data_IF_869581772487
#
_entry.id   IF_869581772487
#
_cell.length_a   1.000
_cell.length_b   1.000
_cell.length_c   1.000
_cell.angle_alpha   90.00
_cell.angle_beta   90.00
_cell.angle_gamma   90.00
#
_symmetry.space_group_name_H-M   'P 1'
#
loop_
_entity.id
_entity.type
_entity.pdbx_description
1 polymer ?
#
# COMPACT_ATOMS: atom_id res chain seq x y z
N UNK A 1 -20.04 -5.97 4.43
CA UNK A 1 -19.13 -5.73 2.99
C UNK A 1 -20.04 -4.46 3.17
N UNK A 2 -21.02 -4.06 3.53
CA UNK A 2 -21.28 -2.66 3.75
C UNK A 2 -20.16 -2.06 4.34
N UNK A 3 -19.87 -2.59 5.30
CA UNK A 3 -18.76 -1.75 6.39
C UNK A 3 -17.47 -1.87 5.32
N UNK A 4 -17.13 -1.85 4.31
CA UNK A 4 -16.01 -1.92 3.68
C UNK A 4 -16.40 -0.55 2.03
N UNK A 5 -17.69 -0.94 2.14
CA UNK A 5 -18.53 0.42 0.97
C UNK A 5 -18.26 -0.26 -0.68
N UNK A 6 -18.27 -2.07 -0.33
CA UNK A 6 -18.65 -2.47 -1.47
C UNK A 6 -20.02 -2.23 -2.06
N UNK A 7 -20.74 -1.72 -2.82
CA UNK A 7 -21.90 -1.54 -3.06
C UNK A 7 -22.84 -2.78 -4.01
N UNK A 8 -22.09 -3.66 -4.19
CA UNK A 8 -22.96 -4.74 -4.99
C UNK A 8 -23.36 -5.81 -4.00
N UNK A 9 -24.33 -6.46 -3.91
CA UNK A 9 -25.12 -7.47 -3.32
C UNK A 9 -24.12 -8.91 -3.30
N UNK A 10 -23.95 -9.18 -2.80
CA UNK A 10 -22.75 -10.07 -2.73
C UNK A 10 -24.03 -11.81 -2.71
N UNK A 11 -24.68 -12.11 -3.89
CA UNK A 11 -25.74 -13.02 -3.78
C UNK A 11 -25.24 -14.20 -3.85
N UNK A 12 -26.33 -15.31 -3.69
CA UNK A 12 -25.85 -16.87 -3.27
C UNK A 12 -24.87 -16.83 -4.92
N UNK A 13 -25.30 -16.31 -5.98
CA UNK A 13 -24.50 -16.64 -7.37
C UNK A 13 -23.13 -15.49 -7.76
N UNK A 14 -22.68 -15.21 -6.50
CA UNK A 14 -21.45 -13.98 -6.81
C UNK A 14 -20.49 -14.93 -6.24
N UNK A 15 -19.75 -14.63 -7.03
CA UNK A 15 -18.20 -15.38 -6.84
C UNK A 15 -16.92 -13.97 -7.58
N UNK A 16 -16.15 -14.40 -6.29
CA UNK A 16 -14.62 -13.81 -6.70
C UNK A 16 -13.99 -14.45 -7.22
N UNK A 17 -13.15 -14.72 -8.12
CA UNK A 17 -12.21 -15.69 -8.54
C UNK A 17 -10.83 -15.01 -9.07
N UNK A 18 -10.03 -15.64 -8.64
CA UNK A 18 -8.85 -15.55 -8.73
C UNK A 18 -7.83 -16.85 -9.11
N UNK A 19 -7.09 -16.57 -10.28
CA UNK A 19 -6.41 -18.02 -11.02
C UNK A 19 -5.72 -17.75 -11.73
N UNK A 20 -4.41 -18.20 -11.42
CA UNK A 20 -3.27 -17.97 -12.01
C UNK A 20 -2.47 -19.70 -12.08
N UNK A 21 -1.27 -19.79 -12.81
CA UNK A 21 -0.89 -21.10 -13.26
C UNK A 21 -0.70 -21.96 -12.05
N UNK A 22 -0.05 -20.83 -10.74
CA UNK A 22 0.38 -22.27 -9.44
C UNK A 22 -1.18 -22.02 -8.26
N UNK A 23 -2.16 -21.02 -8.37
CA UNK A 23 -2.85 -20.55 -7.47
C UNK A 23 -4.19 -19.87 -7.67
N UNK A 24 -5.15 -20.61 -6.99
CA UNK A 24 -6.36 -20.36 -7.18
C UNK A 24 -7.08 -19.96 -5.91
N UNK A 25 -8.05 -18.91 -5.73
CA UNK A 25 -9.24 -18.40 -4.81
C UNK A 25 -10.18 -18.29 -5.66
N UNK A 26 -11.64 -18.77 -4.82
CA UNK A 26 -12.79 -18.57 -5.48
C UNK A 26 -13.35 -18.50 -3.83
N UNK A 27 -13.90 -17.00 -3.72
CA UNK A 27 -14.85 -16.42 -2.81
C UNK A 27 -16.19 -16.52 -3.81
N UNK A 28 -17.43 -16.84 -2.20
CA UNK A 28 -18.86 -16.62 -2.57
C UNK A 28 -19.22 -16.33 -0.82
N UNK A 29 -20.01 -16.34 -1.55
CA UNK A 29 -21.22 -15.63 0.14
C UNK A 29 -20.60 -16.30 1.11
N UNK A 30 -20.65 -17.82 1.62
CA UNK A 30 -20.04 -18.42 2.41
C UNK A 30 -19.41 -19.48 1.82
N UNK A 31 -18.71 -19.39 0.86
CA UNK A 31 -17.39 -20.18 1.39
C UNK A 31 -16.08 -19.88 0.28
N UNK A 32 -15.05 -20.22 0.64
CA UNK A 32 -13.54 -20.26 0.10
C UNK A 32 -12.94 -20.84 -0.05
N UNK A 33 -12.68 -20.99 -1.59
CA UNK A 33 -12.23 -22.76 -1.93
C UNK A 33 -10.66 -21.67 -2.95
N UNK A 34 -9.67 -22.81 -2.39
CA UNK A 34 -8.19 -22.48 -3.04
C UNK A 34 -7.44 -24.05 -2.97
N UNK A 35 -6.15 -23.60 -3.88
CA UNK A 35 -5.88 -24.83 -4.01
C UNK A 35 -4.29 -24.70 -2.66
N UNK A 36 -4.19 -24.30 -1.90
CA UNK A 36 -3.42 -24.22 -1.21
C UNK A 36 -3.72 -25.30 0.24
N UNK A 37 -3.39 -25.98 0.60
CA UNK A 37 -3.55 -26.96 1.86
C UNK A 37 -4.45 -25.97 3.00
N UNK A 38 -3.48 -25.02 3.20
CA UNK A 38 -3.88 -24.22 4.56
C UNK A 38 -5.28 -23.33 4.44
N UNK A 39 -5.79 -23.54 3.18
CA UNK A 39 -6.81 -22.34 2.93
C UNK A 39 -8.30 -23.04 2.49
N UNK A 40 -8.38 -24.47 2.28
CA UNK A 40 -9.66 -25.22 2.59
C UNK A 40 -9.81 -24.89 4.37
N UNK A 41 -9.34 -24.35 4.77
CA UNK A 41 -9.23 -24.34 6.83
C UNK A 41 -10.04 -23.05 6.79
N UNK A 42 -11.00 -22.48 5.78
CA UNK A 42 -12.31 -21.82 5.98
C UNK A 42 -13.21 -22.76 5.46
N UNK A 43 -13.39 -24.12 5.75
CA UNK A 43 -14.48 -24.89 5.16
C UNK A 43 -13.96 -25.46 6.80
N UNK A 44 -15.12 -24.56 7.21
CA UNK A 44 -15.20 -25.16 8.74
C UNK A 44 -16.08 -26.36 9.16
N UNK A 45 -15.46 -27.33 8.61
CA UNK A 45 -15.67 -28.81 7.80
C UNK A 45 -15.38 -30.18 9.02
N UNK A 46 -14.24 -29.53 10.02
CA UNK A 46 -13.13 -30.77 11.11
C UNK A 46 -12.51 -30.39 11.88
N UNK A 47 -12.87 -30.64 12.63
CA UNK A 47 -12.55 -30.14 14.34
C UNK A 47 -10.88 -30.17 14.55
N UNK A 48 -10.25 -31.45 13.87
CA UNK A 48 -9.31 -32.12 13.56
C UNK A 48 -7.98 -31.48 12.84
N UNK A 49 -8.27 -30.61 11.59
CA UNK A 49 -7.93 -29.99 11.17
C UNK A 49 -7.43 -28.30 11.32
N UNK A 50 -7.84 -28.24 11.99
CA UNK A 50 -8.59 -26.66 12.32
C UNK A 50 -7.25 -26.95 13.53
N UNK A 51 -7.39 -27.84 14.64
CA UNK A 51 -6.03 -27.54 15.45
C UNK A 51 -4.99 -28.07 15.07
N UNK A 52 -5.06 -28.45 14.01
CA UNK A 52 -2.99 -28.88 13.83
C UNK A 52 -3.11 -27.74 13.03
N UNK A 53 -3.82 -26.93 12.15
CA UNK A 53 -3.67 -25.49 11.56
C UNK A 53 -3.05 -24.09 12.48
N UNK A 54 -4.08 -24.62 13.63
CA UNK A 54 -3.42 -23.23 15.03
C UNK A 54 -2.19 -23.36 15.37
N UNK A 55 -1.81 -24.67 15.65
CA UNK A 55 -0.71 -25.15 16.00
C UNK A 55 0.34 -24.66 15.22
N UNK A 56 0.44 -24.69 13.74
CA UNK A 56 1.38 -24.29 12.80
C UNK A 56 1.93 -22.76 13.46
N UNK A 57 0.42 -21.81 14.41
CA UNK A 57 1.28 -20.67 14.77
C UNK A 57 1.90 -20.26 15.92
N UNK A 58 1.84 -21.14 16.74
CA UNK A 58 2.23 -21.26 17.74
C UNK A 58 3.31 -22.13 18.24
N UNK A 59 4.90 -21.37 18.17
CA UNK A 59 5.86 -22.16 18.09
C UNK A 59 6.37 -22.60 19.79
N UNK A 60 6.67 -23.54 20.19
CA UNK A 60 7.55 -23.31 21.38
C UNK A 60 5.83 -24.22 22.60
N UNK A 61 6.19 -23.90 23.60
CA UNK A 61 5.59 -23.72 24.99
C UNK A 61 3.86 -23.41 25.22
N UNK A 62 3.89 -22.18 24.09
CA UNK A 62 2.29 -21.88 23.91
C UNK A 62 1.66 -23.10 22.93
N UNK A 63 2.28 -23.76 22.27
CA UNK A 63 1.54 -24.57 21.36
C UNK A 63 0.65 -25.94 22.28
N UNK A 64 1.88 -26.51 23.16
CA UNK A 64 0.91 -27.02 24.27
C UNK A 64 -0.29 -26.92 25.03
N UNK A 65 0.07 -25.54 25.23
CA UNK A 65 -1.24 -24.68 26.18
C UNK A 65 -2.22 -24.14 25.47
N UNK A 66 -1.95 -24.24 24.26
CA UNK A 66 -3.13 -23.43 23.40
C UNK A 66 -4.05 -24.90 22.67
N UNK A 67 -3.03 -26.05 21.94
CA UNK A 67 -3.77 -27.40 22.07
C UNK A 67 -4.50 -27.92 23.16
N UNK A 68 -4.08 -27.76 24.62
CA UNK A 68 -5.06 -27.97 25.86
C UNK A 68 -6.55 -27.23 25.86
N UNK A 69 -6.19 -25.94 26.02
CA UNK A 69 -7.07 -25.39 25.75
C UNK A 69 -8.56 -25.35 24.56
N UNK A 70 -7.84 -25.28 23.99
CA UNK A 70 -8.76 -25.53 22.64
C UNK A 70 -9.47 -27.31 22.65
N UNK A 71 -8.80 -28.25 22.71
CA UNK A 71 -9.40 -29.67 23.36
C UNK A 71 -10.34 -29.57 24.02
N UNK A 72 -10.14 -28.90 25.57
CA UNK A 72 -11.21 -29.51 26.64
C UNK A 72 -11.99 -27.97 26.64
N UNK A 73 -11.69 -27.11 25.55
CA UNK A 73 -13.21 -26.50 25.27
C UNK A 73 -14.35 -26.73 24.35
N UNK A 74 -13.79 -27.99 23.34
CA UNK A 74 -14.52 -28.47 22.35
C UNK A 74 -15.31 -29.38 22.98
N UNK A 75 -14.44 -30.34 24.04
CA UNK A 75 -15.10 -31.45 24.46
C UNK A 75 -15.98 -30.87 25.21
N UNK A 76 -15.89 -30.17 26.11
CA UNK A 76 -16.97 -29.50 27.02
C UNK A 76 -18.41 -28.66 26.61
N UNK A 77 -18.11 -28.58 24.96
CA UNK A 77 -19.42 -27.67 23.74
C UNK A 77 -19.50 -28.49 23.17
N UNK A 78 -20.60 -29.13 23.24
CA UNK A 78 -21.17 -29.64 21.90
C UNK A 78 -21.77 -28.56 20.88
N UNK A 79 -20.58 -27.98 20.14
CA UNK A 79 -20.44 -27.13 19.58
C UNK A 79 -21.29 -26.56 17.84
N UNK A 80 -22.38 -26.50 18.02
CA UNK A 80 -23.03 -26.29 16.04
C UNK A 80 -21.59 -25.37 15.35
N UNK A 81 -21.91 -26.15 14.24
CA UNK A 81 -20.46 -25.03 12.84
C UNK A 81 -20.34 -23.54 13.56
N UNK A 82 -21.60 -22.76 13.51
CA UNK A 82 -21.79 -21.41 13.62
C UNK A 82 -21.29 -21.01 14.99
N UNK A 83 -21.49 -21.93 16.03
CA UNK A 83 -20.91 -21.63 17.67
C UNK A 83 -19.67 -21.48 17.44
N UNK A 84 -18.84 -22.21 16.56
CA UNK A 84 -16.82 -22.50 16.45
C UNK A 84 -16.58 -21.30 16.36
N UNK A 85 -17.31 -20.90 14.93
CA UNK A 85 -16.57 -19.65 13.74
C UNK A 85 -16.57 -18.27 15.15
N UNK A 86 -17.96 -17.87 15.36
CA UNK A 86 -17.67 -16.96 16.74
C UNK A 86 -16.76 -16.89 17.81
N UNK A 87 -16.36 -17.88 18.41
CA UNK A 87 -15.24 -18.49 19.88
C UNK A 87 -13.77 -18.22 19.07
N UNK A 88 -14.12 -18.49 17.91
CA UNK A 88 -12.39 -18.76 17.27
C UNK A 88 -12.21 -17.52 16.66
N UNK A 89 -12.78 -17.16 15.62
CA UNK A 89 -12.38 -15.65 15.07
C UNK A 89 -11.52 -14.64 15.58
N UNK A 90 -11.68 -14.41 17.06
CA UNK A 90 -11.35 -13.36 17.44
C UNK A 90 -10.06 -14.14 18.19
N UNK A 91 -9.58 -15.33 18.35
CA UNK A 91 -8.34 -16.18 18.70
C UNK A 91 -7.36 -16.12 17.25
N UNK A 92 -7.59 -16.49 16.41
CA UNK A 92 -6.96 -16.31 14.96
C UNK A 92 -7.29 -15.04 14.26
N UNK A 93 -8.44 -14.28 14.63
CA UNK A 93 -7.22 -12.73 14.40
C UNK A 93 -6.68 -11.65 15.23
N UNK A 94 -6.48 -12.27 16.50
CA UNK A 94 -5.86 -11.53 17.31
C UNK A 94 -4.45 -12.08 17.37
N UNK A 95 -4.10 -13.65 16.62
CA UNK A 95 -3.00 -14.19 16.73
C UNK A 95 -2.19 -14.52 15.16
N UNK A 96 -3.38 -14.82 14.30
CA UNK A 96 -3.04 -14.20 12.34
C UNK A 96 -2.60 -13.10 11.87
N UNK A 97 -4.31 -12.30 12.38
CA UNK A 97 -3.90 -11.06 11.81
C UNK A 97 -2.83 -10.16 12.67
N UNK A 98 -2.86 -10.29 14.11
CA UNK A 98 -1.92 -9.01 14.23
C UNK A 98 -0.48 -9.52 14.01
N UNK A 99 -0.10 -10.35 13.39
CA UNK A 99 1.42 -10.81 13.10
C UNK A 99 2.16 -9.61 12.27
N UNK A 100 1.60 -9.21 11.24
CA UNK A 100 1.98 -7.89 10.35
C UNK A 100 0.46 -7.56 9.88
N UNK A 101 -0.46 -7.08 10.14
CA UNK A 101 -1.53 -6.28 9.39
C UNK A 101 -0.84 -5.75 8.32
N UNK A 102 -1.65 -5.45 7.00
CA UNK A 102 -0.98 -4.32 5.99
C UNK A 102 -1.32 -3.30 7.04
N UNK A 103 -0.24 -1.93 6.00
CA UNK A 103 -0.60 -0.75 6.57
C UNK A 103 -0.96 0.14 5.33
N UNK A 104 -2.73 0.86 6.04
CA UNK A 104 -3.03 1.38 4.47
C UNK A 104 -3.20 2.71 4.41
N UNK A 105 -2.46 3.51 3.16
CA UNK A 105 -2.52 4.83 3.20
C UNK A 105 -3.54 5.23 2.32
N UNK A 106 -4.69 5.88 2.84
CA UNK A 106 -5.77 6.14 1.99
C UNK A 106 -5.28 7.46 0.77
N UNK A 107 -5.97 7.78 0.02
CA UNK A 107 -6.00 8.75 -0.61
C UNK A 107 -6.53 10.03 -0.12
N UNK A 108 -7.58 10.08 0.57
CA UNK A 108 -8.16 11.20 1.64
C UNK A 108 -7.19 11.57 3.09
N UNK A 109 -5.83 10.56 2.56
CA UNK A 109 -4.86 11.61 4.09
C UNK A 109 -5.05 12.90 4.31
N UNK A 110 -4.78 13.77 3.27
CA UNK A 110 -5.31 14.80 3.23
C UNK A 110 -6.48 15.41 4.20
N UNK A 111 -7.17 14.64 4.30
CA UNK A 111 -8.41 15.49 5.48
C UNK A 111 -7.79 15.07 7.11
N UNK A 112 -6.82 14.62 7.24
CA UNK A 112 -6.07 14.81 8.74
C UNK A 112 -5.74 16.01 8.93
N UNK A 113 -4.98 16.85 8.26
CA UNK A 113 -4.79 18.32 8.03
C UNK A 113 -5.60 19.30 8.68
N UNK A 114 -7.27 18.72 8.47
CA UNK A 114 -8.31 19.35 8.78
C UNK A 114 -9.28 19.05 10.04
N UNK A 115 -8.90 17.89 10.55
CA UNK A 115 -9.59 16.89 11.44
C UNK A 115 -8.72 17.64 12.84
N UNK A 116 -7.21 17.79 12.82
CA UNK A 116 -6.70 18.02 13.82
C UNK A 116 -7.03 19.31 14.97
N UNK A 117 -8.13 19.72 15.02
CA UNK A 117 -8.67 20.82 15.65
C UNK A 117 -10.42 20.66 15.29
N UNK A 118 -10.93 20.20 14.96
CA UNK A 118 -12.53 19.84 14.29
C UNK A 118 -13.20 18.81 14.66
N UNK A 119 -12.34 17.83 14.28
CA UNK A 119 -13.00 16.36 15.20
C UNK A 119 -13.91 16.02 15.61
N UNK A 120 -13.91 16.89 17.36
CA UNK A 120 -15.44 17.03 18.10
C UNK A 120 -16.18 17.33 17.55
N UNK A 121 -16.07 18.48 16.97
CA UNK A 121 -17.29 19.04 16.44
C UNK A 121 -17.96 18.52 14.89
N UNK A 122 -17.29 17.74 14.21
CA UNK A 122 -17.82 17.04 13.29
C UNK A 122 -17.96 16.17 13.38
N UNK A 123 -17.92 15.74 14.53
CA UNK A 123 -18.64 14.30 15.39
C UNK A 123 -19.90 14.54 16.51
N UNK A 124 -20.27 15.79 16.54
CA UNK A 124 -20.67 16.30 17.17
C UNK A 124 -22.04 16.58 16.03
N UNK A 125 -21.56 16.98 15.06
CA UNK A 125 -22.40 16.92 14.13
C UNK A 125 -22.66 16.34 12.85
N UNK A 126 -22.78 15.09 13.61
CA UNK A 126 -22.83 13.70 12.82
C UNK A 126 -22.22 13.39 12.02
N UNK A 127 -21.07 13.86 11.60
CA UNK A 127 -20.57 13.12 10.37
C UNK A 127 -20.54 12.15 10.52
N UNK A 128 -20.35 10.58 10.01
CA UNK A 128 -19.93 9.93 9.91
C UNK A 128 -17.96 9.63 9.05
N UNK A 129 -17.22 9.77 10.11
CA UNK A 129 -15.70 9.54 9.24
C UNK A 129 -15.77 8.08 8.96
N UNK A 130 -14.81 7.88 7.76
CA UNK A 130 -14.25 6.58 7.45
C UNK A 130 -13.75 5.89 8.09
N UNK A 131 -13.64 4.53 8.30
CA UNK A 131 -13.25 3.33 8.88
C UNK A 131 -11.70 3.49 8.83
N UNK A 132 -11.30 3.66 7.33
CA UNK A 132 -10.09 3.75 6.74
C UNK A 132 -9.22 4.80 7.10
N UNK A 133 -9.72 6.65 7.71
CA UNK A 133 -9.04 7.57 8.09
C UNK A 133 -9.15 7.22 9.12
N UNK A 134 -9.81 6.44 9.84
CA UNK A 134 -9.97 6.09 11.11
C UNK A 134 -8.68 5.98 12.26
N UNK A 135 -8.16 4.56 11.04
CA UNK A 135 -8.07 3.58 11.46
C UNK A 135 -5.53 4.53 11.13
N UNK A 136 -5.96 4.53 9.91
CA UNK A 136 -4.94 5.63 9.29
C UNK A 136 -4.38 6.83 10.38
N UNK A 137 -5.68 7.33 10.80
CA UNK A 137 -5.32 8.96 11.65
C UNK A 137 -4.60 8.40 12.89
N UNK A 138 -4.90 7.48 13.27
CA UNK A 138 -4.23 7.08 14.90
C UNK A 138 -2.65 6.79 14.29
N UNK A 139 -2.53 5.89 13.31
CA UNK A 139 -0.99 5.37 12.77
C UNK A 139 -0.72 6.48 12.80
N UNK A 140 -0.86 7.79 12.14
CA UNK A 140 0.11 9.14 12.16
C UNK A 140 -0.29 9.82 13.35
N UNK A 141 -1.20 9.36 14.14
CA UNK A 141 -0.83 9.98 15.60
C UNK A 141 -0.10 9.38 16.28
N UNK A 142 0.47 8.32 16.34
CA UNK A 142 1.56 7.24 16.96
C UNK A 142 2.56 7.76 16.40
N UNK A 143 2.69 8.36 15.44
CA UNK A 143 4.33 7.98 14.09
C UNK A 143 4.69 9.71 15.10
N UNK A 144 3.70 10.58 14.79
CA UNK A 144 4.14 11.95 14.83
C UNK A 144 4.69 12.15 16.64
N UNK A 145 3.51 11.22 17.31
CA UNK A 145 4.52 11.30 18.93
C UNK A 145 6.21 10.78 19.10
N UNK A 146 6.27 9.57 17.61
CA UNK A 146 8.06 9.05 17.99
C UNK A 146 8.70 9.98 17.10
N UNK A 147 8.54 11.19 16.26
CA UNK A 147 9.19 11.62 15.37
C UNK A 147 9.12 13.31 15.97
N UNK A 148 10.33 13.34 16.82
CA UNK A 148 9.80 14.96 16.81
C UNK A 148 9.84 16.51 15.60
N UNK A 149 10.81 16.08 14.92
CA UNK A 149 10.96 16.59 13.77
C UNK A 149 11.32 15.24 12.45
N UNK A 150 10.68 15.70 11.35
CA UNK A 150 10.90 15.22 9.81
C UNK A 150 11.21 16.03 8.84
N UNK A 151 12.22 15.27 8.01
CA UNK A 151 12.77 16.38 7.07
C UNK A 151 12.38 15.45 5.62
N UNK A 152 11.81 16.55 4.78
CA UNK A 152 10.91 15.79 3.44
C UNK A 152 11.90 17.00 2.60
N UNK A 153 13.09 16.34 2.22
CA UNK A 153 13.76 17.12 0.86
C UNK A 153 13.38 17.34 -0.32
N UNK A 154 11.95 16.15 -0.92
CA UNK A 154 11.99 16.22 -2.13
C UNK A 154 10.82 17.50 -2.20
N UNK A 155 10.80 17.98 -0.99
CA UNK A 155 9.70 19.75 -1.21
C UNK A 155 10.86 20.64 -0.22
N UNK A 156 11.86 20.49 -0.13
CA UNK A 156 12.86 21.38 0.70
C UNK A 156 11.97 21.40 2.37
N UNK A 157 11.41 20.99 2.81
CA UNK A 157 10.55 21.09 3.78
C UNK A 157 10.88 20.37 4.93
N UNK A 158 11.19 21.01 6.43
CA UNK A 158 11.02 20.44 7.85
C UNK A 158 9.93 20.39 8.02
N UNK A 159 9.01 19.20 8.64
CA UNK A 159 7.82 19.22 9.98
C UNK A 159 8.11 19.23 10.88
N UNK A 160 7.64 20.19 12.22
CA UNK A 160 8.28 19.80 13.71
C UNK A 160 6.67 19.55 14.42
N UNK A 161 6.51 18.39 14.83
CA UNK A 161 5.38 18.04 15.44
C UNK A 161 5.47 18.47 17.04
N UNK A 162 3.76 19.06 17.53
CA UNK A 162 3.73 19.59 18.79
C UNK A 162 2.90 19.24 19.18
N UNK A 163 2.64 19.31 20.70
CA UNK A 163 0.83 19.75 21.40
C UNK A 163 0.27 20.80 20.67
N UNK A 164 1.31 21.92 20.47
CA UNK A 164 0.91 23.40 20.41
C UNK A 164 0.39 23.15 18.66
N UNK A 165 0.37 22.69 17.87
CA UNK A 165 0.07 22.22 16.93
C UNK A 165 1.51 22.12 15.85
N UNK A 166 1.30 21.35 14.73
CA UNK A 166 2.33 21.22 13.70
C UNK A 166 3.10 22.04 12.88
N UNK A 167 4.22 22.45 13.21
CA UNK A 167 4.43 23.61 11.78
C UNK A 167 5.57 23.10 11.12
N UNK A 168 5.38 23.53 9.85
CA UNK A 168 6.46 23.24 8.76
C UNK A 168 7.44 24.45 8.42
N UNK A 169 8.70 24.27 8.27
CA UNK A 169 9.51 25.11 7.86
C UNK A 169 10.26 24.98 6.53
N UNK A 170 9.79 25.88 5.89
CA UNK A 170 10.30 26.06 4.31
C UNK A 170 12.08 26.24 4.40
N UNK A 171 12.84 25.49 3.78
CA UNK A 171 14.12 25.95 4.12
C UNK A 171 14.54 27.16 2.63
N UNK A 172 13.74 27.06 1.83
CA UNK A 172 13.67 28.15 0.70
C UNK A 172 13.93 29.38 1.45
N UNK A 173 13.48 29.73 3.00
CA UNK A 173 13.34 31.08 2.66
C UNK A 173 13.35 31.41 3.98
N UNK A 174 13.44 29.84 5.13
CA UNK A 174 13.14 30.05 6.36
C UNK A 174 11.93 30.25 6.99
N UNK A 175 10.83 30.50 6.30
CA UNK A 175 9.67 30.93 6.78
C UNK A 175 9.13 29.71 6.99
N UNK A 176 7.99 30.18 8.40
CA UNK A 176 7.25 29.26 9.09
C UNK A 176 5.40 29.48 8.81
N UNK A 177 4.86 28.08 8.40
CA UNK A 177 3.75 27.82 8.29
C UNK A 177 2.69 26.55 9.28
N UNK A 178 1.77 27.03 9.18
CA UNK A 178 0.76 26.34 10.14
C UNK A 178 1.05 24.48 9.24
N UNK A 179 0.98 23.27 9.83
CA UNK A 179 0.55 22.67 8.56
C UNK A 179 -1.00 22.56 8.03
N UNK A 180 -2.25 23.14 8.71
CA UNK A 180 -3.32 23.16 8.44
C UNK A 180 -3.40 24.17 7.30
N UNK A 181 -2.57 24.98 7.49
CA UNK A 181 -2.67 26.35 6.62
C UNK A 181 -1.77 25.99 5.03
N UNK A 182 -1.15 24.73 5.02
CA UNK A 182 0.18 24.78 3.65
C UNK A 182 -0.47 24.12 2.47
N UNK A 183 0.18 24.12 1.20
CA UNK A 183 -0.35 23.60 0.57
C UNK A 183 -0.84 22.25 0.20
N UNK A 184 -2.29 21.70 -0.60
CA UNK A 184 -2.42 20.50 -0.76
C UNK A 184 -1.63 19.68 -1.03
N UNK A 185 -0.44 19.46 -1.51
CA UNK A 185 0.56 18.64 -2.02
C UNK A 185 1.13 18.47 -0.89
N UNK A 186 1.58 19.53 0.39
CA UNK A 186 2.38 19.23 1.38
C UNK A 186 1.10 18.45 2.52
N UNK A 187 0.32 18.74 2.53
CA UNK A 187 -1.11 17.88 3.28
C UNK A 187 -1.13 16.40 3.15
N UNK A 188 -1.10 16.12 1.74
CA UNK A 188 -0.86 15.01 1.36
C UNK A 188 0.19 13.58 1.86
N UNK A 189 1.28 14.82 1.48
CA UNK A 189 2.67 14.07 1.62
C UNK A 189 3.08 14.05 3.06
N UNK A 190 2.96 14.66 3.73
CA UNK A 190 3.30 15.04 5.22
C UNK A 190 3.06 13.33 5.93
N UNK A 191 1.37 13.26 6.12
CA UNK A 191 1.15 12.12 6.53
C UNK A 191 1.58 10.78 5.34
N UNK A 192 1.54 10.56 4.77
CA UNK A 192 2.29 9.45 4.51
C UNK A 192 3.87 9.51 4.16
N UNK A 193 4.70 10.55 4.21
CA UNK A 193 5.96 10.17 4.43
C UNK A 193 6.32 9.97 5.90
N UNK A 194 4.89 10.36 6.79
CA UNK A 194 5.34 10.05 8.25
C UNK A 194 5.30 8.77 8.74
N UNK A 195 3.80 8.41 7.98
CA UNK A 195 3.55 6.60 8.22
C UNK A 195 4.62 6.03 7.73
N UNK A 196 5.09 6.25 6.50
CA UNK A 196 5.64 5.07 5.78
C UNK A 196 7.12 5.08 6.49
N UNK A 197 7.72 5.93 7.26
CA UNK A 197 9.15 6.24 7.35
C UNK A 197 8.84 5.55 9.00
N UNK A 198 7.75 5.09 9.37
CA UNK A 198 7.75 4.29 10.50
C UNK A 198 7.38 2.60 10.31
N UNK A 199 7.29 2.66 9.29
CA UNK A 199 6.89 0.68 8.88
C UNK A 199 8.13 0.08 7.58
N UNK A 200 8.91 1.57 7.32
CA UNK A 200 10.13 0.76 6.39
C UNK A 200 11.38 1.22 7.15
N UNK A 201 11.68 0.66 8.67
CA UNK A 201 12.65 1.12 9.58
C UNK A 201 13.57 0.10 8.96
N UNK A 202 15.12 -0.20 9.53
CA UNK A 202 16.16 -0.54 9.36
C UNK A 202 16.07 -1.49 10.30
N UNK A 203 15.71 -2.94 10.47
CA UNK A 203 15.82 -3.41 11.40
C UNK A 203 17.38 -4.02 11.65
N UNK A 204 17.65 -3.27 12.93
CA UNK A 204 18.86 -3.52 13.46
C UNK A 204 18.64 -5.06 13.98
N UNK A 205 19.11 -5.82 13.21
CA UNK A 205 19.35 -7.11 13.39
C UNK A 205 18.54 -8.13 14.37
N UNK A 206 17.49 -7.68 14.19
CA UNK A 206 16.39 -8.32 15.28
C UNK A 206 15.89 -9.71 13.89
N UNK A 207 16.02 -10.73 14.26
CA UNK A 207 15.73 -12.15 13.27
C UNK A 207 14.09 -12.13 13.39
N UNK A 208 13.59 -11.92 14.03
CA UNK A 208 11.93 -11.73 14.26
C UNK A 208 11.34 -10.84 12.73
N UNK A 209 11.91 -11.16 11.74
CA UNK A 209 11.78 -10.28 10.50
C UNK A 209 9.70 -10.34 9.89
N UNK A 210 9.35 -8.92 10.53
CA UNK A 210 7.77 -8.69 10.04
C UNK A 210 7.85 -7.86 8.76
N UNK A 211 7.31 -8.91 7.73
CA UNK A 211 7.31 -8.70 6.59
C UNK A 211 5.54 -7.64 6.33
N UNK A 212 5.50 -6.22 6.43
CA UNK A 212 4.84 -5.69 6.28
C UNK A 212 4.33 -5.24 4.60
N UNK A 213 3.55 -5.09 4.78
CA UNK A 213 2.77 -5.14 3.34
C UNK A 213 1.98 -3.49 3.16
N UNK A 214 2.55 -2.35 2.77
CA UNK A 214 2.15 -1.32 2.52
C UNK A 214 1.05 -0.86 1.15
N UNK A 215 0.39 -0.66 1.35
CA UNK A 215 -0.86 -0.37 0.40
C UNK A 215 -0.66 1.31 0.67
N UNK A 216 -0.36 2.02 -0.46
CA UNK A 216 -1.12 3.32 -0.47
C UNK A 216 -1.50 3.38 -1.87
N UNK A 217 -2.99 4.56 -1.75
CA UNK A 217 -3.89 4.88 -2.57
C UNK A 217 -3.37 6.59 -3.12
N UNK A 218 -3.14 6.70 -4.79
CA UNK A 218 -2.73 7.89 -5.48
C UNK A 218 -1.45 8.67 -3.99
N UNK A 219 -0.46 7.95 -4.04
CA UNK A 219 0.63 8.82 -3.60
C UNK A 219 0.87 10.32 -4.32
N UNK A 220 0.75 9.84 -5.10
CA UNK A 220 0.81 11.10 -6.17
C UNK A 220 -0.11 12.74 -5.56
N UNK A 221 -1.25 12.29 -5.43
CA UNK A 221 -2.23 13.14 -4.78
C UNK A 221 -1.94 14.51 -4.63
N UNK A 222 -2.40 15.89 -5.29
CA UNK A 222 -1.76 16.92 -5.40
C UNK A 222 -0.32 17.41 -5.68
N UNK A 223 0.83 16.80 -6.00
CA UNK A 223 1.85 16.73 -6.63
C UNK A 223 2.02 17.30 -7.75
N UNK A 224 2.93 18.17 -7.74
CA UNK A 224 4.01 18.03 -9.37
C UNK A 224 4.22 17.33 -10.10
N UNK A 225 4.25 16.65 -11.33
CA UNK A 225 5.00 15.36 -12.13
C UNK A 225 6.65 15.19 -11.49
N UNK A 226 7.17 16.25 -11.22
CA UNK A 226 8.82 16.05 -10.53
C UNK A 226 8.76 15.17 -9.47
N UNK A 227 7.69 16.28 -8.57
CA UNK A 227 7.97 15.53 -7.07
C UNK A 227 7.09 14.45 -6.77
N UNK A 228 6.66 13.37 -8.17
CA UNK A 228 5.95 12.41 -7.95
C UNK A 228 6.90 10.98 -8.29
N UNK A 229 8.28 12.14 -9.28
CA UNK A 229 9.07 11.33 -9.16
C UNK A 229 10.05 11.10 -8.61
N UNK A 230 10.40 11.69 -7.75
CA UNK A 230 11.39 12.02 -6.79
C UNK A 230 10.72 11.24 -5.06
N UNK A 231 9.28 10.97 -5.46
CA UNK A 231 8.33 10.48 -4.14
C UNK A 231 8.76 8.88 -4.50
N UNK A 232 8.51 8.74 -5.90
CA UNK A 232 8.94 7.49 -6.21
C UNK A 232 10.36 6.82 -6.13
N UNK A 233 11.44 7.50 -5.75
CA UNK A 233 12.87 7.37 -5.98
C UNK A 233 13.00 7.41 -4.84
N UNK A 234 12.60 8.18 -3.63
CA UNK A 234 12.63 8.02 -2.04
C UNK A 234 12.18 6.55 -1.64
N UNK A 235 10.85 6.14 -2.02
CA UNK A 235 9.98 5.50 -1.50
C UNK A 235 10.75 3.67 -1.88
N UNK A 236 10.75 3.76 -2.83
CA UNK A 236 11.63 2.66 -3.23
C UNK A 236 13.19 2.46 -2.91
N UNK A 237 13.92 3.45 -2.55
CA UNK A 237 14.97 3.31 -1.65
C UNK A 237 15.54 3.06 -0.57
N UNK A 238 14.32 3.52 0.04
CA UNK A 238 13.81 2.91 1.37
C UNK A 238 13.65 1.13 1.29
N UNK A 239 12.44 1.06 0.72
CA UNK A 239 11.68 -0.26 0.38
C UNK A 239 12.95 -1.35 0.23
N UNK A 240 14.27 -0.77 -0.63
CA UNK A 240 14.93 -1.97 -0.60
C UNK A 240 16.07 -1.87 0.27
N UNK A 241 16.18 -1.68 1.67
CA UNK A 241 16.29 -1.81 2.87
C UNK A 241 15.00 -3.00 3.41
N UNK A 242 14.22 -2.92 3.24
CA UNK A 242 13.25 -3.43 4.13
C UNK A 242 12.93 -4.79 3.25
N UNK A 243 12.28 -5.53 3.91
CA UNK A 243 12.06 -7.22 3.47
C UNK A 243 10.17 -6.99 3.41
N UNK A 244 9.75 -5.70 3.65
CA UNK A 244 8.45 -5.44 2.62
C UNK A 244 7.56 -5.37 1.52
N UNK A 245 6.53 -5.85 0.98
CA UNK A 245 6.17 -5.57 -0.05
C UNK A 245 5.22 -3.80 -0.01
N UNK A 246 5.24 -3.43 -1.68
CA UNK A 246 4.40 -2.24 -1.46
C UNK A 246 3.50 -2.35 -2.21
N UNK A 247 2.38 -2.10 -2.12
CA UNK A 247 0.97 -1.93 -3.36
C UNK A 247 0.63 -0.33 -3.85
N UNK A 248 0.74 0.29 -5.13
CA UNK A 248 0.37 1.62 -4.98
C UNK A 248 -0.59 1.62 -6.27
N UNK A 249 -1.41 2.22 -5.89
CA UNK A 249 -2.58 2.68 -6.90
C UNK A 249 -2.31 3.65 -7.33
N UNK A 250 -2.72 3.90 -8.57
CA UNK A 250 -2.25 5.43 -9.63
C UNK A 250 -2.84 5.38 -10.66
N UNK A 251 -3.25 6.62 -10.91
CA UNK A 251 -3.69 7.02 -12.22
C UNK A 251 -2.70 8.00 -12.79
N UNK A 252 -1.43 8.18 -12.54
CA UNK A 252 -0.27 8.91 -12.91
C UNK A 252 0.15 8.02 -13.84
N UNK A 253 0.67 8.71 -15.48
CA UNK A 253 1.60 8.19 -16.30
C UNK A 253 3.58 8.53 -15.72
N UNK A 254 3.46 9.69 -14.45
CA UNK A 254 4.77 9.77 -14.18
C UNK A 254 5.11 8.68 -12.79
N UNK A 255 4.35 8.34 -11.91
CA UNK A 255 4.02 7.25 -10.83
C UNK A 255 5.01 5.68 -11.65
N UNK A 256 4.31 5.79 -13.21
CA UNK A 256 4.79 4.46 -13.66
C UNK A 256 6.13 4.61 -14.43
N UNK A 257 6.33 5.99 -15.30
CA UNK A 257 7.76 6.06 -16.02
C UNK A 257 8.63 6.39 -14.93
N UNK A 258 8.88 6.47 -13.58
CA UNK A 258 9.73 6.88 -12.68
C UNK A 258 9.95 5.48 -12.26
N UNK A 259 8.53 4.47 -12.20
CA UNK A 259 9.51 2.79 -11.57
C UNK A 259 9.83 2.21 -12.96
N UNK A 260 9.93 2.19 -14.28
CA UNK A 260 10.25 1.96 -15.36
C UNK A 260 11.92 2.55 -15.93
N UNK A 261 12.15 3.66 -14.80
CA UNK A 261 13.27 4.13 -15.32
C UNK A 261 14.48 3.60 -13.81
N UNK A 262 13.99 3.16 -12.96
CA UNK A 262 14.67 2.35 -11.97
C UNK A 262 14.71 1.05 -12.48
N UNK A 263 13.60 0.14 -13.10
CA UNK A 263 14.14 -0.70 -13.49
C UNK A 263 15.22 -0.86 -14.82
N UNK A 264 15.01 -0.21 -15.52
CA UNK A 264 15.73 0.30 -16.33
C UNK A 264 17.36 0.53 -15.83
N UNK A 265 17.06 1.37 -14.88
CA UNK A 265 18.59 1.38 -14.52
C UNK A 265 19.03 0.47 -14.00
N UNK A 266 18.29 -0.32 -12.84
CA UNK A 266 19.30 -1.37 -12.33
C UNK A 266 19.80 -2.59 -13.46
N UNK A 267 19.17 -2.97 -14.68
CA UNK A 267 19.60 -3.69 -15.80
C UNK A 267 21.04 -2.71 -16.50
N UNK A 268 20.76 -1.90 -16.28
CA UNK A 268 21.66 -1.23 -16.64
C UNK A 268 23.18 -1.37 -15.83
N UNK A 269 23.03 -1.27 -14.58
CA UNK A 269 23.75 -1.02 -13.41
C UNK A 269 24.11 -2.82 -13.57
N UNK A 270 23.13 -3.99 -13.86
CA UNK A 270 23.80 -4.88 -13.59
C UNK A 270 24.59 -5.35 -14.82
N UNK A 271 24.22 -4.83 -16.02
CA UNK A 271 25.05 -5.18 -16.83
C UNK A 271 26.52 -4.91 -17.00
N UNK A 272 26.81 -3.39 -16.11
CA UNK A 272 27.81 -2.57 -15.99
C UNK A 272 28.32 -3.28 -14.96
N UNK A 273 28.12 -3.39 -14.29
CA UNK A 273 29.13 -4.69 -13.07
C UNK A 273 29.64 -5.55 -13.47
N UNK A 274 28.84 -6.74 -14.29
CA UNK A 274 29.14 -7.79 -15.21
C UNK A 274 30.33 -7.52 -15.87
N UNK A 275 30.44 -6.38 -16.56
CA UNK A 275 30.84 -6.11 -17.46
C UNK A 275 32.38 -5.21 -16.84
N UNK A 276 32.59 -4.89 -15.77
CA UNK A 276 33.36 -3.95 -15.02
C UNK A 276 33.41 -2.68 -15.35
N UNK A 277 32.24 -1.96 -16.11
CA UNK A 277 32.43 -0.82 -16.66
C UNK A 277 31.90 0.15 -15.44
N UNK A 278 32.93 0.70 -14.90
CA UNK A 278 32.98 1.96 -13.90
C UNK A 278 32.71 3.12 -14.14
N UNK A 279 33.10 3.66 -15.44
CA UNK A 279 32.67 4.29 -15.92
C UNK A 279 30.99 5.07 -16.30
N UNK A 280 30.15 3.46 -16.74
CA UNK A 280 29.34 3.90 -16.74
C UNK A 280 28.41 3.87 -15.53
N UNK A 281 28.70 3.07 -13.99
CA UNK A 281 28.45 3.21 -13.25
C UNK A 281 28.32 4.58 -12.34
N UNK A 282 29.36 5.16 -12.51
CA UNK A 282 29.69 6.55 -12.46
C UNK A 282 28.96 7.57 -12.76
N UNK A 283 28.52 7.23 -14.44
CA UNK A 283 27.51 8.24 -14.97
C UNK A 283 26.36 7.73 -14.38
N UNK A 284 25.44 6.44 -14.21
CA UNK A 284 24.24 6.37 -13.64
C UNK A 284 24.09 6.87 -12.03
N UNK A 285 25.08 6.69 -11.40
CA UNK A 285 24.90 7.30 -10.21
C UNK A 285 24.48 8.93 -10.02
N UNK A 286 25.14 9.38 -11.03
CA UNK A 286 24.74 11.12 -11.39
C UNK A 286 23.46 11.80 -11.86
N UNK A 287 22.43 10.67 -12.09
CA UNK A 287 21.60 10.51 -12.88
C UNK A 287 20.14 10.04 -12.10
N UNK A 288 20.55 8.95 -11.26
CA UNK A 288 19.59 9.19 -10.36
C UNK A 288 20.07 7.76 -9.03
N UNK A 289 19.33 7.88 -7.99
CA UNK A 289 19.86 7.21 -6.54
C UNK A 289 20.47 5.90 -6.94
N UNK A 290 21.39 4.95 -6.63
CA UNK A 290 21.55 4.18 -7.40
C UNK A 290 20.59 3.14 -5.59
N UNK A 291 20.39 3.57 -4.75
CA UNK A 291 20.17 2.84 -3.79
C UNK A 291 18.23 2.35 -3.84
N UNK A 292 18.10 3.21 -4.90
CA UNK A 292 16.21 3.08 -5.28
C UNK A 292 16.17 2.12 -6.32
N UNK A 293 17.28 1.55 -7.00
CA UNK A 293 16.78 0.63 -7.99
C UNK A 293 16.06 -0.53 -8.07
N UNK A 294 15.31 -1.58 -8.88
CA UNK A 294 14.34 -2.05 -8.80
C UNK A 294 14.45 -2.89 -9.54
N UNK A 295 14.27 -4.64 -9.24
CA UNK A 295 14.25 -5.56 -10.19
C UNK A 295 12.87 -5.74 -10.59
N UNK A 296 12.47 -5.72 -11.91
CA UNK A 296 11.61 -6.36 -13.00
C UNK A 296 10.97 -7.41 -11.69
N UNK A 297 11.88 -8.30 -12.23
CA UNK A 297 11.23 -9.74 -11.36
C UNK A 297 10.69 -9.74 -10.10
N UNK A 298 10.76 -8.51 -9.50
CA UNK A 298 9.95 -8.47 -8.27
C UNK A 298 8.55 -7.47 -8.24
N UNK A 299 8.57 -6.69 -9.99
CA UNK A 299 7.55 -6.22 -10.05
C UNK A 299 5.65 -6.48 -11.04
N UNK A 300 4.95 -6.43 -10.32
CA UNK A 300 3.94 -6.68 -10.74
C UNK A 300 3.01 -5.45 -11.22
N UNK A 301 2.38 -5.23 -12.47
CA UNK A 301 1.42 -4.10 -12.72
C UNK A 301 0.32 -4.50 -13.52
N UNK A 302 -0.90 -4.35 -13.11
CA UNK A 302 -2.53 -4.70 -13.58
C UNK A 302 -2.96 -3.47 -13.68
N UNK A 303 -3.65 -3.34 -14.55
CA UNK A 303 -4.69 -2.13 -14.97
C UNK A 303 -6.28 -2.78 -15.08
N UNK A 304 -7.18 -2.13 -14.49
CA UNK A 304 -8.29 -2.20 -14.05
C UNK A 304 -9.32 -1.45 -15.07
N UNK A 305 -9.65 -2.52 -16.28
CA UNK A 305 -10.63 -2.05 -17.46
C UNK A 305 -11.74 -1.72 -16.62
N UNK A 306 -12.75 -0.95 -17.97
CA UNK A 306 -14.29 -0.33 -17.32
C UNK A 306 -15.40 -1.52 -17.26
N UNK A 307 -15.00 -2.89 -17.69
CA UNK A 307 -15.73 -4.29 -18.03
C UNK A 307 -15.46 -5.38 -16.94
N UNK A 308 -14.30 -4.53 -15.48
CA UNK A 308 -14.16 -5.47 -14.55
C UNK A 308 -13.18 -6.55 -14.65
N UNK A 309 -12.67 -6.22 -15.89
CA UNK A 309 -11.14 -7.11 -16.27
C UNK A 309 -10.01 -6.72 -15.59
N UNK A 310 -9.07 -7.55 -15.08
CA UNK A 310 -7.47 -7.27 -14.52
C UNK A 310 -7.16 -7.59 -15.62
N UNK A 311 -6.10 -6.74 -16.00
CA UNK A 311 -4.96 -7.07 -16.98
C UNK A 311 -3.38 -7.22 -16.48
N UNK A 312 -2.90 -7.69 -16.40
CA UNK A 312 -1.30 -7.76 -16.44
C UNK A 312 -0.99 -7.18 -17.80
N UNK A 313 -0.06 -6.06 -17.38
CA UNK A 313 0.29 -4.70 -17.67
C UNK A 313 1.58 -4.73 -18.06
N UNK A 314 2.85 -5.53 -17.72
CA UNK A 314 3.93 -5.63 -17.31
C UNK A 314 4.32 -6.53 -18.55
N UNK A 315 5.22 -5.52 -19.53
CA UNK A 315 5.88 -6.14 -20.83
C UNK A 315 7.43 -6.75 -20.66
N UNK A 316 7.23 -8.41 -20.50
CA UNK A 316 8.49 -8.85 -20.06
C UNK A 316 9.46 -8.80 -21.15
N UNK A 317 9.00 -8.40 -22.53
CA UNK A 317 10.67 -8.38 -23.58
C UNK A 317 11.00 -7.24 -23.37
N UNK A 318 10.20 -6.33 -23.21
CA UNK A 318 11.11 -4.46 -22.80
C UNK A 318 11.53 -4.18 -21.16
N UNK A 319 10.78 -4.90 -20.42
CA UNK A 319 10.87 -4.88 -18.84
C UNK A 319 10.15 -3.38 -18.60
N UNK A 320 9.16 -2.98 -19.12
CA UNK A 320 8.46 -1.86 -18.46
C UNK A 320 6.98 -2.21 -17.81
N UNK A 321 6.80 -1.46 -17.30
CA UNK A 321 4.97 -1.80 -16.32
C UNK A 321 4.26 -1.54 -16.84
N UNK A 322 4.35 -0.73 -17.96
CA UNK A 322 3.15 -0.65 -18.93
C UNK A 322 2.36 0.75 -18.78
N UNK A 323 3.57 1.89 -19.00
CA UNK A 323 3.09 3.06 -18.56
C UNK A 323 2.12 3.37 -19.85
N UNK A 324 2.45 3.02 -20.90
CA UNK A 324 1.99 3.19 -22.18
C UNK A 324 0.08 3.48 -22.32
N UNK A 325 -0.20 2.40 -21.18
CA UNK A 325 -1.85 1.94 -21.14
C UNK A 325 -2.45 3.46 -20.79
N UNK A 326 -1.45 4.08 -19.68
CA UNK A 326 -2.07 4.94 -19.21
C UNK A 326 -2.36 6.29 -20.05
N UNK A 327 -1.11 6.55 -20.96
CA UNK A 327 -0.60 7.19 -21.65
C UNK A 327 -1.88 7.43 -23.05
N UNK A 328 -2.42 6.31 -23.19
CA UNK A 328 -3.74 5.99 -24.22
C UNK A 328 -4.65 7.06 -23.92
N UNK A 329 -5.40 7.34 -22.57
CA UNK A 329 -6.36 8.43 -22.09
C UNK A 329 -5.87 9.79 -22.60
N UNK A 330 -4.43 9.76 -22.71
CA UNK A 330 -3.76 11.41 -22.74
C UNK A 330 -3.96 11.59 -24.84
N UNK A 331 -3.42 10.47 -25.36
CA UNK A 331 -3.21 10.26 -26.83
C UNK A 331 -4.81 10.59 -27.18
N UNK A 332 -5.88 10.41 -26.66
CA UNK A 332 -7.05 10.73 -27.01
C UNK A 332 -7.74 12.28 -26.73
N UNK A 333 -7.22 12.68 -25.78
CA UNK A 333 -7.32 14.16 -25.27
C UNK A 333 -6.43 15.26 -26.29
N UNK A 334 -5.05 14.68 -26.92
CA UNK A 334 -4.36 15.24 -27.60
C UNK A 334 -5.11 14.72 -29.30
N UNK A 335 -5.51 13.90 -29.14
CA UNK A 335 -6.12 14.46 -30.61
C UNK A 335 -7.23 14.90 -30.79
N UNK A 336 -8.56 14.93 -30.11
CA UNK A 336 -9.32 15.39 -30.05
C UNK A 336 -8.75 17.52 -30.04
N UNK A 337 -8.06 17.58 -29.08
CA UNK A 337 -7.31 19.05 -29.08
C UNK A 337 -6.85 19.61 -31.10
N UNK A 338 -5.67 18.39 -31.47
CA UNK A 338 -5.27 18.67 -33.17
C UNK A 338 -6.87 18.52 -33.77
N UNK A 339 -7.64 17.99 -33.62
CA UNK A 339 -8.68 17.89 -34.20
C UNK A 339 -9.38 19.10 -34.17
N UNK A 340 -9.62 20.20 -32.98
CA UNK A 340 -10.20 21.31 -33.17
C UNK A 340 -9.45 22.25 -33.24
N UNK A 341 -8.11 21.95 -33.34
CA UNK A 341 -7.48 22.73 -34.05
C UNK A 341 -7.58 22.85 -35.61
N UNK A 342 -7.23 21.57 -36.31
CA UNK A 342 -7.60 21.68 -37.40
C UNK A 342 -9.06 22.20 -38.21
N UNK A 343 -10.30 22.42 -37.48
CA UNK A 343 -11.41 23.02 -37.64
C UNK A 343 -11.22 24.44 -37.50
N UNK A 344 -10.70 25.58 -36.33
CA UNK A 344 -10.17 26.38 -36.90
C UNK A 344 -9.50 27.06 -37.88
N UNK A 345 -8.50 26.24 -38.08
CA UNK A 345 -7.29 26.01 -39.07
C UNK A 345 -8.30 26.51 -40.21
N UNK A 346 -9.52 25.72 -40.81
CA UNK A 346 -10.36 25.48 -41.83
C UNK A 346 -11.63 26.66 -42.16
N UNK A 347 -11.97 27.60 -40.80
CA UNK A 347 -12.38 28.80 -40.97
C UNK A 347 -11.61 30.03 -41.18
N UNK A 348 -10.37 30.29 -40.95
CA UNK A 348 -9.45 31.51 -41.88
C UNK A 348 -9.55 31.42 -43.38
#
# INVERSE_FOLDING_TARGET
>A
MERYNIGFAFEKSTIIEYNTKGYFWKISKNKFHTNYDDADLMKLENESEFIKYIGKYFKGEGQKNVDKLIKNTIEEISINEDSFTDLFEPILSKTIYNRNPPMYIPAERTLISTFTNSIFSLLQAGASIPTCIKDFGSVYENARVRYENIDIDIMNINISFSKAGDTILLKDDNSKIKFSQSSSGMQSIIPLWTVFNQYVKDDNGNKNEKRWIIIIEEPELNLFPTTQVALMEWMMGKMKKSKGSIVITTHSPYILSAIDNLILANEVATKATNNKDKKRLEKLEKLLPLMALVDFNEVSSYLFSNNGIVKDIADKELKLSGAEYIDEASNQTSKLFNDLCKLEDNEL
#
